data_IF_842173117781
#
_entry.id   IF_842173117781
#
_cell.length_a   1.000
_cell.length_b   1.000
_cell.length_c   1.000
_cell.angle_alpha   90.00
_cell.angle_beta   90.00
_cell.angle_gamma   90.00
#
_symmetry.space_group_name_H-M   'P 1'
#
loop_
_entity.id
_entity.type
_entity.pdbx_description
1 polymer ?
#
# COMPACT_ATOMS: atom_id res chain seq x y z
N UNK A 1 -0.22 17.19 -13.89
CA UNK A 1 -0.14 15.18 -13.68
C UNK A 1 -0.75 15.16 -12.61
N UNK A 2 -1.87 13.68 -12.22
CA UNK A 2 -2.42 12.93 -10.82
C UNK A 2 -1.52 12.83 -10.49
N UNK A 3 -1.37 12.36 -9.30
CA UNK A 3 -0.86 11.51 -8.45
C UNK A 3 -1.21 10.80 -7.09
N UNK A 4 -1.18 9.69 -6.94
CA UNK A 4 -1.40 8.94 -5.84
C UNK A 4 -3.08 8.36 -6.16
N UNK A 5 -3.58 8.23 -7.79
CA UNK A 5 -4.43 7.53 -8.32
C UNK A 5 -5.26 6.52 -7.27
N UNK A 6 -4.39 5.89 -6.29
CA UNK A 6 -4.91 4.56 -5.64
C UNK A 6 -4.73 5.21 -4.12
N UNK A 7 -4.25 6.25 -3.92
CA UNK A 7 -4.68 6.54 -2.41
C UNK A 7 -3.40 5.81 -1.70
N UNK A 8 -1.96 5.66 -2.17
CA UNK A 8 -1.19 4.69 -1.55
C UNK A 8 -1.22 3.51 -1.68
N UNK A 9 -2.09 2.63 -2.19
CA UNK A 9 -2.59 1.22 -2.31
C UNK A 9 -4.18 1.05 -1.83
N UNK A 10 -4.84 2.16 -1.03
CA UNK A 10 -6.06 2.14 -0.38
C UNK A 10 -7.25 2.27 -0.70
N UNK A 11 -6.67 2.15 -2.59
CA UNK A 11 -8.17 2.36 -3.06
C UNK A 11 -7.63 1.19 -4.05
N UNK A 12 -6.87 0.11 -4.14
CA UNK A 12 -6.94 -0.73 -4.73
C UNK A 12 -7.89 -1.96 -4.70
N UNK A 13 -8.91 -2.20 -3.42
CA UNK A 13 -10.08 -2.94 -3.94
C UNK A 13 -11.16 -2.04 -4.71
N UNK A 14 -11.16 -0.54 -4.73
CA UNK A 14 -11.66 -0.07 -5.91
C UNK A 14 -11.18 0.44 -7.15
N UNK A 15 -10.19 0.19 -7.71
CA UNK A 15 -9.03 0.85 -8.18
C UNK A 15 -9.63 1.17 -9.36
N UNK A 16 -10.55 0.45 -10.35
CA UNK A 16 -11.83 0.67 -11.11
C UNK A 16 -11.84 2.41 -11.18
N UNK A 17 -13.01 2.45 -10.19
CA UNK A 17 -13.64 3.48 -9.95
C UNK A 17 -12.62 4.65 -9.72
N UNK A 18 -11.60 4.70 -8.54
CA UNK A 18 -10.69 5.22 -8.93
C UNK A 18 -9.49 5.96 -10.34
N UNK A 19 -9.69 4.86 -11.24
CA UNK A 19 -9.07 5.07 -12.54
C UNK A 19 -10.08 5.60 -13.15
N UNK A 20 -11.28 5.63 -13.17
CA UNK A 20 -12.76 5.92 -14.08
C UNK A 20 -12.96 7.46 -13.16
N UNK A 21 -12.22 7.82 -11.99
CA UNK A 21 -12.70 9.15 -11.65
C UNK A 21 -12.23 9.85 -12.20
N UNK A 22 -10.40 9.51 -12.57
CA UNK A 22 -9.09 10.45 -12.39
C UNK A 22 -9.05 10.65 -14.20
N UNK A 23 -9.33 9.70 -15.39
CA UNK A 23 -9.08 9.57 -16.18
C UNK A 23 -9.89 10.13 -16.98
N UNK A 24 -11.16 10.68 -16.17
CA UNK A 24 -12.77 11.53 -16.67
C UNK A 24 -12.40 12.71 -16.81
N UNK A 25 -11.14 13.28 -15.66
CA UNK A 25 -10.63 14.19 -15.71
C UNK A 25 -9.67 15.05 -16.87
N UNK A 26 -10.66 16.58 -17.51
CA UNK A 26 -9.85 16.70 -18.72
C UNK A 26 -8.58 17.64 -18.37
N UNK A 27 -8.16 17.90 -17.91
CA UNK A 27 -6.68 18.75 -16.78
C UNK A 27 -6.19 17.98 -16.58
N UNK A 28 -5.63 16.50 -16.64
CA UNK A 28 -4.81 15.54 -16.38
C UNK A 28 -4.40 15.12 -17.55
N UNK A 29 -3.22 15.10 -17.68
CA UNK A 29 -2.47 14.86 -19.03
C UNK A 29 -2.00 14.06 -18.94
N UNK A 30 -1.53 13.28 -17.36
CA UNK A 30 -0.73 11.94 -17.03
C UNK A 30 -1.33 11.64 -15.19
N UNK A 31 -0.92 10.80 -15.47
CA UNK A 31 -1.55 10.26 -14.20
C UNK A 31 -0.22 8.82 -13.51
N UNK A 32 0.75 9.51 -12.30
CA UNK A 32 1.55 8.66 -11.63
C UNK A 32 0.90 7.48 -10.77
N UNK A 33 1.12 6.17 -11.13
CA UNK A 33 0.11 5.08 -10.52
C UNK A 33 1.30 4.11 -9.93
N UNK A 34 1.59 3.92 -8.42
CA UNK A 34 2.37 3.13 -8.27
C UNK A 34 1.89 1.73 -7.81
N UNK A 35 2.78 1.06 -8.15
CA UNK A 35 2.15 -0.75 -8.31
C UNK A 35 3.44 -1.70 -7.84
N UNK A 36 3.65 -2.76 -6.74
CA UNK A 36 3.64 -3.69 -6.12
C UNK A 36 4.26 -4.90 -7.00
N UNK A 37 2.76 -5.43 -7.45
CA UNK A 37 2.64 -6.97 -8.20
C UNK A 37 2.65 -6.80 -9.42
N UNK A 38 3.15 -8.06 -9.84
CA UNK A 38 3.35 -8.15 -11.66
C UNK A 38 1.77 -7.84 -12.31
N UNK A 39 0.62 -8.38 -11.27
CA UNK A 39 -0.86 -8.29 -11.96
C UNK A 39 -1.15 -6.78 -12.02
N UNK A 40 -0.89 -6.11 -10.71
CA UNK A 40 -1.06 -4.35 -10.71
C UNK A 40 -0.30 -4.21 -11.95
N UNK A 41 0.79 -4.25 -12.40
CA UNK A 41 1.86 -4.02 -13.79
C UNK A 41 0.74 -4.43 -14.89
N UNK A 42 0.67 -5.05 -14.95
CA UNK A 42 -0.47 -6.12 -16.02
C UNK A 42 -1.44 -4.77 -16.58
N UNK A 43 -2.51 -4.85 -15.31
CA UNK A 43 -3.24 -3.62 -15.25
C UNK A 43 -3.11 -2.73 -15.67
N UNK A 44 -2.16 -2.26 -15.09
CA UNK A 44 -1.84 -0.83 -15.45
C UNK A 44 -1.26 -0.39 -16.99
N UNK A 45 -0.36 -1.47 -17.32
CA UNK A 45 0.12 -1.90 -18.74
C UNK A 45 -1.73 -1.83 -19.87
N UNK A 46 -2.24 -2.48 -19.02
CA UNK A 46 -3.63 -2.66 -20.51
C UNK A 46 -4.33 -1.23 -20.35
N UNK A 47 -4.36 -0.57 -18.92
CA UNK A 47 -5.17 0.21 -18.99
C UNK A 47 -4.41 1.74 -19.66
N UNK A 48 -3.42 1.83 -20.05
CA UNK A 48 -2.63 2.47 -20.11
C UNK A 48 -2.06 2.26 -21.69
N UNK A 49 -2.29 1.45 -22.36
CA UNK A 49 -1.83 0.65 -23.76
C UNK A 49 -2.93 0.86 -24.90
N UNK A 50 -4.24 1.39 -24.60
CA UNK A 50 -5.05 1.42 -25.37
C UNK A 50 -5.77 -0.42 -24.96
N UNK A 51 -5.80 -1.14 -24.47
CA UNK A 51 -6.23 -2.06 -24.16
C UNK A 51 -7.61 -2.05 -22.87
N UNK A 52 -8.74 -2.52 -22.89
CA UNK A 52 -9.79 -2.53 -21.74
C UNK A 52 -9.14 -3.86 -20.85
N UNK A 53 -8.89 -3.72 -19.36
CA UNK A 53 -8.75 -4.56 -18.68
C UNK A 53 -10.04 -5.11 -18.90
N UNK A 54 -9.94 -6.99 -18.29
CA UNK A 54 -11.29 -7.37 -17.88
C UNK A 54 -11.50 -7.55 -16.59
N UNK A 55 -12.72 -7.64 -16.21
CA UNK A 55 -13.21 -7.46 -14.74
C UNK A 55 -12.64 -8.59 -13.88
N UNK A 56 -12.30 -9.84 -14.34
CA UNK A 56 -11.71 -10.80 -13.53
C UNK A 56 -10.21 -10.37 -13.08
N UNK A 57 -9.31 -9.35 -14.29
CA UNK A 57 -8.12 -8.35 -13.68
C UNK A 57 -7.95 -7.46 -12.84
N UNK A 58 -9.38 -7.11 -12.62
CA UNK A 58 -9.72 -5.74 -11.66
C UNK A 58 -9.97 -6.86 -10.57
N UNK A 59 -10.68 -7.47 -10.23
CA UNK A 59 -10.74 -8.38 -8.83
C UNK A 59 -9.44 -9.42 -8.48
N UNK A 60 -8.62 -9.70 -9.51
CA UNK A 60 -7.55 -9.88 -9.10
C UNK A 60 -6.38 -9.63 -8.25
N UNK A 61 -6.30 -7.96 -8.37
CA UNK A 61 -6.08 -6.65 -7.95
C UNK A 61 -6.43 -6.61 -6.48
N UNK A 62 -7.52 -6.46 -6.45
CA UNK A 62 -8.32 -5.99 -5.40
C UNK A 62 -8.21 -6.78 -4.33
N UNK A 63 -8.13 -8.55 -4.57
CA UNK A 63 -8.40 -9.45 -3.18
C UNK A 63 -7.49 -9.42 -2.38
N UNK A 64 -6.00 -8.58 -2.11
CA UNK A 64 -5.01 -8.92 -1.32
C UNK A 64 -4.74 -7.81 -0.68
N UNK A 65 -4.95 -8.56 0.80
CA UNK A 65 -4.95 -7.70 2.02
C UNK A 65 -3.49 -7.18 2.44
N UNK A 66 -3.65 -5.86 2.31
CA UNK A 66 -1.96 -5.02 2.91
C UNK A 66 -2.11 -5.67 4.29
N UNK A 67 -0.85 -5.62 4.64
CA UNK A 67 0.37 -5.89 5.93
C UNK A 67 1.17 -4.88 6.32
N UNK A 68 1.25 -4.69 7.45
CA UNK A 68 2.48 -4.34 8.11
C UNK A 68 3.66 -5.11 7.58
N UNK A 69 4.59 -4.69 7.01
CA UNK A 69 5.94 -5.17 6.65
C UNK A 69 7.10 -4.77 7.62
N UNK A 70 7.78 -5.61 8.32
CA UNK A 70 9.24 -5.24 9.18
C UNK A 70 10.55 -6.13 8.70
N UNK A 71 11.15 -4.96 8.10
CA UNK A 71 12.52 -5.79 7.43
C UNK A 71 13.36 -5.81 8.33
N UNK A 72 14.67 -7.03 8.49
CA UNK A 72 15.19 -7.87 9.05
C UNK A 72 16.09 -6.71 9.35
N UNK A 73 16.61 -5.54 9.08
CA UNK A 73 17.44 -4.61 9.28
C UNK A 73 17.18 -4.10 10.64
N UNK A 74 15.54 -4.27 11.04
CA UNK A 74 15.25 -3.11 12.36
C UNK A 74 16.17 -3.84 13.39
N UNK A 75 16.38 -2.33 14.48
CA UNK A 75 17.36 -2.33 15.55
C UNK A 75 16.90 -2.61 16.91
N UNK A 76 15.53 -2.88 16.53
CA UNK A 76 14.64 -3.31 18.13
C UNK A 76 14.16 -2.08 18.61
N UNK A 77 14.43 -0.56 18.66
CA UNK A 77 14.62 0.47 18.91
C UNK A 77 13.44 0.71 19.76
N UNK A 78 12.34 0.08 19.69
CA UNK A 78 10.78 0.25 20.25
C UNK A 78 10.19 1.32 20.48
N UNK A 79 10.48 2.08 19.26
CA UNK A 79 9.63 3.88 19.21
C UNK A 79 8.70 3.22 18.50
N UNK A 80 8.34 2.57 17.30
CA UNK A 80 7.11 1.63 16.55
C UNK A 80 6.14 0.90 17.92
N UNK A 81 6.66 0.62 18.78
CA UNK A 81 5.72 0.07 19.34
C UNK A 81 5.32 0.75 20.79
N UNK A 82 5.99 1.90 21.04
CA UNK A 82 5.24 3.20 21.80
C UNK A 82 4.62 4.18 21.16
N UNK A 83 4.53 4.06 19.72
CA UNK A 83 3.57 4.73 18.73
C UNK A 83 2.34 4.42 18.54
N UNK A 84 2.60 2.65 18.60
CA UNK A 84 1.30 2.07 18.04
C UNK A 84 0.24 2.66 19.18
N UNK A 85 -0.97 3.06 19.11
CA UNK A 85 -1.80 3.10 19.48
C UNK A 85 -2.77 1.40 19.73
N UNK A 86 -2.89 1.23 18.86
CA UNK A 86 -3.60 0.18 19.01
C UNK A 86 -3.03 -1.46 19.40
N UNK A 87 -1.78 -1.14 20.16
CA UNK A 87 -1.11 -2.25 21.15
C UNK A 87 -0.77 -3.59 20.00
N UNK A 88 -0.57 -2.89 18.67
CA UNK A 88 -0.16 -4.34 17.78
C UNK A 88 1.05 -4.47 17.27
N UNK A 89 2.32 -4.13 18.05
CA UNK A 89 3.63 -3.73 17.96
C UNK A 89 4.56 -4.46 19.28
N UNK A 90 5.30 -4.84 19.53
CA UNK A 90 5.71 -5.52 20.70
C UNK A 90 7.47 -5.91 19.87
N UNK A 91 8.18 -5.59 20.88
CA UNK A 91 9.70 -5.90 20.94
C UNK A 91 9.91 -7.14 21.97
N UNK A 92 10.15 -8.37 20.72
CA UNK A 92 10.89 -9.75 20.55
C UNK A 92 12.04 -10.57 20.15
N UNK A 93 13.00 -10.44 20.84
CA UNK A 93 14.07 -10.59 20.62
C UNK A 93 15.15 -10.03 19.69
N UNK A 94 14.76 -8.37 20.44
CA UNK A 94 15.67 -7.69 19.64
C UNK A 94 15.20 -7.12 18.48
N UNK A 95 13.81 -7.52 17.89
CA UNK A 95 13.01 -6.85 16.89
C UNK A 95 11.63 -6.61 16.96
N UNK A 96 11.18 -5.56 16.37
CA UNK A 96 9.83 -5.51 16.33
C UNK A 96 8.60 -6.67 15.66
N UNK A 97 7.87 -7.20 16.59
CA UNK A 97 6.92 -7.83 15.79
C UNK A 97 5.73 -7.61 15.92
N UNK A 98 4.45 -7.43 14.69
CA UNK A 98 3.49 -7.22 14.47
C UNK A 98 2.47 -8.35 14.55
N UNK A 99 1.24 -7.66 15.67
CA UNK A 99 -0.22 -8.84 15.47
C UNK A 99 -0.69 -7.71 14.56
N UNK A 100 -0.89 -8.51 13.41
CA UNK A 100 -2.19 -8.36 12.35
C UNK A 100 -3.53 -7.88 12.69
N UNK A 101 -3.21 -8.90 13.64
CA UNK A 101 -4.66 -8.59 13.97
C UNK A 101 -5.84 -7.50 14.46
N UNK A 102 -4.54 -6.68 15.39
CA UNK A 102 -4.86 -5.34 15.62
C UNK A 102 -4.12 -4.75 14.69
N UNK A 103 -3.40 -4.85 14.07
CA UNK A 103 -2.79 -3.65 12.84
C UNK A 103 -3.77 -3.46 12.29
N UNK A 104 -4.13 -1.90 12.44
CA UNK A 104 -5.44 -1.03 11.40
C UNK A 104 -4.85 -0.40 10.38
N UNK A 105 -2.87 -0.74 9.94
CA UNK A 105 -2.57 -0.05 8.93
C UNK A 105 -2.50 1.18 8.82
N UNK A 106 -2.26 2.41 9.51
CA UNK A 106 -2.57 3.57 9.29
C UNK A 106 -0.98 4.10 9.36
N UNK A 107 0.11 3.52 9.54
CA UNK A 107 1.37 3.62 8.89
C UNK A 107 2.26 4.31 9.95
N UNK A 108 1.43 5.21 11.31
CA UNK A 108 2.55 5.99 11.85
C UNK A 108 3.50 5.36 12.97
N UNK A 109 3.77 4.10 12.65
CA UNK A 109 4.99 3.87 13.32
C UNK A 109 6.24 3.53 12.29
N UNK A 110 5.42 3.62 11.24
CA UNK A 110 6.45 4.24 10.09
C UNK A 110 7.71 5.11 10.13
N UNK A 111 7.22 6.65 10.61
CA UNK A 111 7.30 7.70 10.55
C UNK A 111 8.07 7.72 11.72
N UNK A 112 7.95 6.64 13.06
CA UNK A 112 9.36 7.05 14.03
C UNK A 112 10.46 5.84 14.08
N UNK A 113 10.63 5.04 12.67
CA UNK A 113 11.35 4.08 12.69
C UNK A 113 12.84 5.16 12.30
N UNK A 114 13.85 4.84 13.00
CA UNK A 114 15.06 5.74 12.52
C UNK A 114 15.82 4.97 11.20
N UNK A 115 15.43 3.97 11.06
CA UNK A 115 15.62 2.66 10.05
C UNK A 115 15.22 2.56 9.14
N UNK A 116 14.37 3.46 8.67
CA UNK A 116 13.07 3.09 7.44
C UNK A 116 12.70 1.55 7.64
N UNK A 117 12.69 0.77 8.55
CA UNK A 117 12.23 -0.80 8.38
C UNK A 117 11.11 -0.97 8.71
N UNK A 118 10.23 -0.18 8.45
CA UNK A 118 8.92 -0.41 8.75
C UNK A 118 7.88 0.13 7.64
N UNK A 119 6.73 -0.73 6.46
CA UNK A 119 6.20 -0.49 5.57
C UNK A 119 4.54 -0.93 5.42
N UNK A 120 4.14 -0.35 5.41
CA UNK A 120 2.45 -1.05 4.64
C UNK A 120 2.83 -1.25 3.19
N UNK A 121 2.74 -2.21 2.73
CA UNK A 121 2.54 -3.42 1.74
C UNK A 121 1.39 -4.09 1.01
#
# INVERSE_FOLDING_TARGET
>A
YAMKALGGGSLIPKAKEAFEYILDKPHFASVAVGMRRISEVDLNLKLFSSKIPKEEEWQNVATEPRKLHIDYWCIGCGACARRCRQGAIKIINGKAVVDHKKCVRCAYCASVCPEFAIKVV
#
